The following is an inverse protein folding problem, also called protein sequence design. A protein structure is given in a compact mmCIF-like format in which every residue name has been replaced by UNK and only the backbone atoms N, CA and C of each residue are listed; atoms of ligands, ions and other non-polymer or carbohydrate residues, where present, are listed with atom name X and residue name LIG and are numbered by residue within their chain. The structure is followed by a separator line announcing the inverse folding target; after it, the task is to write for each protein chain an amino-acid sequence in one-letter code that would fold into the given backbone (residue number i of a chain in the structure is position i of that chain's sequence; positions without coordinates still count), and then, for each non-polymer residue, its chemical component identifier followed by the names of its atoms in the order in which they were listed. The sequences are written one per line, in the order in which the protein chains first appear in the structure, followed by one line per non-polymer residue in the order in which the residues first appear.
data_IF_751655548094
#
_entry.id   IF_751655548094
#
_cell.length_a   1.000
_cell.length_b   1.000
_cell.length_c   1.000
_cell.angle_alpha   90.00
_cell.angle_beta   90.00
_cell.angle_gamma   90.00
#
_symmetry.space_group_name_H-M   'P 1'
#
loop_
_entity.id
_entity.type
_entity.pdbx_description
1 polymer ?
#
# COMPACT_ATOMS: atom_id res chain seq x y z
N UNK A 1 15.14 8.00 11.42
CA UNK A 1 13.74 8.25 11.20
C UNK A 1 13.61 7.60 12.32
N UNK A 2 12.54 8.17 13.27
CA UNK A 2 11.56 7.55 14.55
C UNK A 2 10.93 6.63 13.89
N UNK A 3 11.04 5.20 14.80
CA UNK A 3 9.84 3.83 14.83
C UNK A 3 8.43 4.61 15.10
N UNK A 4 7.50 3.87 14.34
CA UNK A 4 5.97 4.66 13.88
C UNK A 4 5.43 2.74 14.12
N UNK A 5 4.00 3.52 14.80
CA UNK A 5 3.31 2.24 14.62
C UNK A 5 2.42 2.34 13.28
N UNK A 6 1.00 1.03 12.68
CA UNK A 6 0.82 1.18 12.12
C UNK A 6 -0.55 2.26 12.23
N UNK A 7 -0.89 2.21 13.42
CA UNK A 7 -2.13 2.76 13.78
C UNK A 7 -1.52 4.49 13.87
N UNK A 8 -0.77 5.13 14.56
CA UNK A 8 0.00 6.11 14.15
C UNK A 8 -0.04 6.76 12.33
N UNK A 9 0.20 5.90 11.15
CA UNK A 9 0.39 6.12 9.95
C UNK A 9 -1.08 6.31 10.17
N UNK A 10 -1.99 5.43 10.32
CA UNK A 10 -3.67 5.59 9.49
C UNK A 10 -4.27 6.37 10.32
N UNK A 11 -3.89 6.88 11.62
CA UNK A 11 -3.83 8.36 12.37
C UNK A 11 -3.72 9.56 11.51
N UNK A 12 -2.70 9.23 10.93
CA UNK A 12 -2.08 10.71 10.26
C UNK A 12 -2.94 10.87 8.66
N UNK A 13 -3.02 9.36 8.22
CA UNK A 13 -3.72 9.46 6.68
C UNK A 13 -5.03 9.90 6.67
N UNK A 14 -6.09 9.39 8.14
CA UNK A 14 -6.91 10.29 7.85
C UNK A 14 -6.90 11.48 8.49
N UNK A 15 -6.28 12.40 9.17
CA UNK A 15 -6.05 13.42 9.34
C UNK A 15 -5.98 14.40 8.13
N UNK A 16 -4.72 13.89 6.89
CA UNK A 16 -4.57 14.78 6.12
C UNK A 16 -5.37 14.78 4.54
N UNK A 17 -6.15 13.87 4.44
CA UNK A 17 -7.49 13.96 4.24
C UNK A 17 -8.34 14.28 4.63
N UNK A 18 -8.97 14.79 5.71
CA UNK A 18 -9.41 15.81 6.03
C UNK A 18 -9.22 16.93 5.73
N UNK A 19 -8.05 17.42 5.84
CA UNK A 19 -6.94 18.40 5.47
C UNK A 19 -7.41 18.96 4.11
N UNK A 20 -8.18 20.31 3.60
CA UNK A 20 -7.89 20.74 2.92
C UNK A 20 -6.49 21.08 2.32
N UNK A 21 -5.60 19.97 1.49
CA UNK A 21 -4.19 20.42 1.60
C UNK A 21 -4.10 21.70 0.03
N UNK A 22 -3.46 22.60 0.51
CA UNK A 22 -2.85 23.58 -0.80
C UNK A 22 -1.63 22.97 -1.37
N UNK A 23 -1.10 22.01 -0.78
CA UNK A 23 -0.10 21.44 -1.18
C UNK A 23 0.26 19.91 -0.67
N UNK A 24 1.56 19.45 -1.93
CA UNK A 24 1.26 17.67 -1.33
C UNK A 24 2.10 17.60 -0.36
N UNK A 25 1.64 16.63 0.62
CA UNK A 25 2.46 16.02 1.76
C UNK A 25 2.80 14.88 1.34
N UNK A 26 4.00 14.32 2.03
CA UNK A 26 4.57 13.23 1.29
C UNK A 26 5.56 12.74 3.07
N UNK A 27 4.81 11.34 3.57
CA UNK A 27 5.78 11.39 5.43
C UNK A 27 6.03 9.62 4.49
N UNK A 28 7.13 9.38 5.20
CA UNK A 28 7.27 7.65 5.68
C UNK A 28 7.32 7.26 6.53
N UNK A 29 7.19 5.79 6.66
CA UNK A 29 7.05 4.90 7.72
C UNK A 29 7.88 3.66 8.08
N UNK A 30 8.54 3.75 8.99
CA UNK A 30 8.92 2.56 9.69
C UNK A 30 7.91 2.28 10.66
N UNK A 31 7.49 0.77 10.56
CA UNK A 31 6.89 0.48 11.85
C UNK A 31 8.12 -0.23 12.58
N UNK A 32 7.57 -0.01 13.90
CA UNK A 32 8.42 -0.39 15.23
C UNK A 32 7.73 -1.86 15.85
N UNK A 33 6.20 -1.73 15.63
CA UNK A 33 5.42 -3.42 15.94
C UNK A 33 4.63 -3.94 14.54
N UNK A 34 4.62 -5.34 14.91
CA UNK A 34 3.78 -6.50 13.86
C UNK A 34 1.99 -5.41 14.00
N UNK A 35 1.64 -5.10 12.89
CA UNK A 35 -0.07 -5.13 12.98
C UNK A 35 -0.36 -5.49 11.32
N UNK A 36 -1.55 -6.28 11.85
CA UNK A 36 -2.74 -6.08 10.60
C UNK A 36 -3.48 -5.33 10.19
N UNK A 37 -3.28 -4.56 9.06
CA UNK A 37 -3.92 -3.57 8.71
C UNK A 37 -5.19 -3.61 7.58
N UNK A 38 -5.97 -3.30 8.06
CA UNK A 38 -7.55 -4.11 7.13
C UNK A 38 -7.45 -2.98 5.58
N UNK A 39 -8.11 -3.18 4.70
CA UNK A 39 -8.52 -2.37 3.57
C UNK A 39 -9.83 -1.81 4.33
N UNK A 40 -10.56 -0.83 4.03
CA UNK A 40 -11.84 -0.21 4.45
C UNK A 40 -13.02 -1.09 3.84
N UNK A 41 -12.74 -1.83 2.79
CA UNK A 41 -13.89 -2.58 2.69
C UNK A 41 -13.91 -4.27 3.44
N UNK A 42 -12.81 -4.68 3.99
CA UNK A 42 -12.17 -5.66 4.88
C UNK A 42 -12.90 -5.18 6.51
N UNK A 43 -13.85 -4.53 6.72
CA UNK A 43 -14.44 -4.46 8.27
C UNK A 43 -14.65 -5.40 8.83
N UNK A 44 -15.64 -6.30 8.09
CA UNK A 44 -16.47 -7.49 8.30
C UNK A 44 -15.30 -8.57 9.29
N UNK A 45 -14.18 -8.48 8.76
CA UNK A 45 -12.97 -9.38 8.57
C UNK A 45 -12.76 -9.20 10.23
N UNK A 46 -12.25 -8.07 11.00
CA UNK A 46 -12.16 -7.65 11.97
C UNK A 46 -12.34 -8.52 13.43
N UNK A 47 -13.56 -9.19 13.24
CA UNK A 47 -14.43 -9.91 14.54
C UNK A 47 -13.47 -11.57 14.13
N UNK A 48 -13.09 -11.57 13.50
CA UNK A 48 -12.81 -13.10 13.10
C UNK A 48 -11.03 -13.27 12.95
N UNK A 49 -10.31 -11.88 12.67
CA UNK A 49 -8.98 -11.99 12.95
C UNK A 49 -8.80 -11.42 14.46
N UNK A 50 -9.91 -10.40 15.12
CA UNK A 50 -9.19 -10.63 16.79
C UNK A 50 -9.91 -11.72 17.16
N UNK A 51 -10.51 -12.41 17.21
CA UNK A 51 -10.40 -14.19 17.73
C UNK A 51 -9.26 -14.77 17.55
N UNK A 52 -8.47 -15.11 16.05
CA UNK A 52 -7.58 -15.24 16.12
C UNK A 52 -5.80 -15.11 16.71
N UNK A 53 -6.17 -13.66 16.50
CA UNK A 53 -4.75 -13.07 17.07
C UNK A 53 -4.34 -13.06 17.97
N UNK A 54 -6.19 -13.15 19.23
CA UNK A 54 -5.16 -13.67 20.30
C UNK A 54 -4.75 -12.22 20.96
N UNK A 55 -4.82 -11.12 20.48
CA UNK A 55 -3.82 -9.70 21.19
C UNK A 55 -2.10 -9.94 20.66
N UNK A 56 -2.23 -11.12 20.19
CA UNK A 56 -0.54 -11.01 19.83
C UNK A 56 -0.30 -9.76 18.76
N UNK A 57 -0.84 -9.50 18.23
CA UNK A 57 -1.12 -8.66 16.87
C UNK A 57 -1.85 -7.72 16.86
N UNK A 58 -1.47 -6.55 17.01
CA UNK A 58 -2.70 -4.75 16.77
C UNK A 58 -3.27 -4.77 15.87
N UNK A 59 -4.37 -4.97 15.20
CA UNK A 59 -5.51 -4.21 14.54
C UNK A 59 -5.92 -3.17 13.77
N UNK A 60 -5.65 -2.67 12.36
CA UNK A 60 -5.53 -1.30 12.21
C UNK A 60 -6.26 -1.64 10.85
N UNK A 61 -7.41 -0.41 10.86
CA UNK A 61 -7.96 -0.43 9.79
C UNK A 61 -7.39 0.87 9.03
N UNK A 62 -7.19 0.97 7.87
CA UNK A 62 -7.01 2.01 6.88
C UNK A 62 -8.43 2.12 5.96
N UNK A 63 -7.90 3.71 5.51
CA UNK A 63 -8.81 4.62 5.13
C UNK A 63 -8.85 4.04 3.29
N UNK A 64 -7.68 3.95 2.99
CA UNK A 64 -7.84 3.06 1.42
C UNK A 64 -8.32 1.83 1.36
N UNK A 65 -8.19 1.06 -0.30
CA UNK A 65 -9.12 0.06 -0.70
C UNK A 65 -7.90 -0.85 -0.18
N UNK A 66 -8.33 -1.92 -0.85
CA UNK A 66 -7.22 -3.16 -0.93
C UNK A 66 -7.54 -3.95 0.28
N UNK A 67 -6.39 -5.60 -0.20
CA UNK A 67 -6.53 -6.50 1.25
C UNK A 67 -5.57 -6.33 2.40
N UNK A 68 -5.97 -6.75 3.11
CA UNK A 68 -5.11 -7.19 4.43
C UNK A 68 -3.51 -7.06 4.22
N UNK A 69 -3.05 -6.45 5.00
CA UNK A 69 -1.48 -6.15 4.87
C UNK A 69 -0.81 -6.85 6.39
N UNK A 70 0.27 -7.14 6.75
CA UNK A 70 0.98 -7.40 7.90
C UNK A 70 1.97 -6.71 7.77
N UNK A 71 1.72 -5.51 8.50
CA UNK A 71 2.73 -4.30 9.08
C UNK A 71 4.10 -5.00 9.70
N UNK A 72 5.42 -3.95 9.23
CA UNK A 72 6.42 -4.69 10.69
C UNK A 72 7.26 -4.05 10.34
N UNK A 73 8.76 -3.94 10.99
CA UNK A 73 9.63 -4.01 10.89
C UNK A 73 10.34 -4.39 9.92
N UNK A 74 9.65 -5.31 8.43
CA UNK A 74 10.55 -5.74 7.73
C UNK A 74 9.79 -4.97 6.14
N UNK A 75 8.90 -3.59 6.98
CA UNK A 75 8.03 -2.68 5.85
C UNK A 75 8.50 -1.73 5.51
N UNK A 76 8.82 -1.03 4.86
CA UNK A 76 8.91 0.62 4.28
C UNK A 76 7.26 1.39 3.68
N UNK A 77 6.56 1.94 4.59
CA UNK A 77 5.59 2.38 3.83
C UNK A 77 5.81 3.71 3.60
N UNK A 78 4.71 4.52 2.44
CA UNK A 78 4.93 5.84 2.24
C UNK A 78 3.46 6.38 1.95
N UNK A 79 3.38 7.54 2.88
CA UNK A 79 1.91 8.07 2.67
C UNK A 79 2.15 9.25 1.74
N UNK A 80 0.95 9.40 0.48
CA UNK A 80 1.33 10.94 0.08
C UNK A 80 -0.09 11.44 0.05
N UNK A 81 -0.68 12.40 0.09
CA UNK A 81 -1.47 13.56 0.23
C UNK A 81 -0.88 14.38 -1.07
N UNK A 82 -2.34 14.35 -1.40
CA UNK A 82 -2.11 15.49 -3.22
C UNK A 82 -3.40 16.09 -3.31
N UNK A 83 -3.85 17.54 -3.71
CA UNK A 83 -4.58 18.09 -3.61
C UNK A 83 -5.35 17.41 -4.93
N UNK A 84 -6.95 17.14 -5.17
CA UNK A 84 -7.68 16.07 -6.19
C UNK A 84 -7.60 16.38 -7.34
N UNK A 85 -6.68 18.30 -7.80
CA UNK A 85 -6.28 18.20 -8.89
C UNK A 85 -5.24 18.47 -9.19
N UNK A 86 -4.22 17.78 -8.67
CA UNK A 86 -2.95 17.68 -8.65
C UNK A 86 -2.68 17.18 -10.00
N UNK A 87 -1.28 17.46 -10.60
CA UNK A 87 -0.79 16.71 -11.77
C UNK A 87 -0.67 15.64 -12.22
N UNK A 88 -0.01 14.81 -11.00
CA UNK A 88 0.51 13.46 -10.42
C UNK A 88 -0.82 12.82 -10.52
N UNK A 89 -2.61 13.46 -10.23
CA UNK A 89 -3.49 12.66 -10.35
C UNK A 89 -4.21 12.95 -11.56
N UNK A 90 -3.59 12.90 -12.96
CA UNK A 90 -4.12 12.65 -14.33
C UNK A 90 -4.41 11.22 -14.50
N UNK A 91 -5.80 11.52 -15.49
CA UNK A 91 -5.94 9.94 -16.09
C UNK A 91 -6.77 9.58 -15.37
N UNK A 92 -7.24 7.74 -15.55
CA UNK A 92 -8.05 7.54 -14.69
C UNK A 92 -7.42 7.09 -13.44
N UNK A 93 -8.44 6.24 -12.92
CA UNK A 93 -7.87 6.09 -11.22
C UNK A 93 -7.26 4.50 -11.16
N UNK A 94 -6.63 4.03 -11.92
CA UNK A 94 -5.06 2.98 -12.44
C UNK A 94 -4.09 3.80 -13.18
N UNK A 95 -4.77 4.71 -14.16
CA UNK A 95 -2.95 5.26 -14.26
C UNK A 95 -2.30 6.10 -13.30
N UNK A 96 -3.42 6.90 -12.61
CA UNK A 96 -2.53 7.51 -11.46
C UNK A 96 -1.42 6.81 -10.81
N UNK A 97 -1.67 5.45 -10.51
CA UNK A 97 -0.30 5.15 -10.19
C UNK A 97 0.85 5.13 -10.67
N UNK A 98 0.76 5.05 -11.97
CA UNK A 98 1.44 4.45 -13.03
C UNK A 98 3.19 5.61 -12.57
N UNK A 99 3.15 6.85 -11.90
CA UNK A 99 4.00 7.42 -11.88
C UNK A 99 4.82 7.01 -10.30
N UNK A 100 3.94 6.59 -9.42
CA UNK A 100 4.70 6.63 -8.01
C UNK A 100 5.13 4.74 -8.20
N UNK A 101 4.50 3.81 -9.34
CA UNK A 101 5.30 2.27 -9.02
C UNK A 101 6.36 2.78 -10.17
N UNK A 102 6.57 3.31 -10.66
CA UNK A 102 7.77 3.70 -11.64
C UNK A 102 8.81 4.66 -10.70
N UNK A 103 8.84 5.48 -9.41
CA UNK A 103 9.52 5.93 -8.69
C UNK A 103 9.99 4.60 -7.71
N UNK A 104 9.36 3.64 -7.10
CA UNK A 104 9.51 2.87 -6.12
C UNK A 104 10.61 1.85 -7.13
N UNK A 105 10.51 1.43 -8.49
CA UNK A 105 11.11 0.59 -9.59
C UNK A 105 12.68 1.64 -9.45
N UNK A 106 12.72 2.69 -9.58
CA UNK A 106 14.03 3.76 -9.53
C UNK A 106 14.50 3.91 -8.07
N UNK A 107 13.97 3.40 -7.31
CA UNK A 107 14.23 3.70 -5.90
C UNK A 107 14.58 2.36 -5.43
N UNK A 108 14.34 1.28 -5.60
CA UNK A 108 14.59 -0.41 -5.44
C UNK A 108 15.85 -0.72 -6.70
N UNK A 109 15.74 0.14 -7.82
CA UNK A 109 17.19 0.19 -8.64
C UNK A 109 18.60 1.05 -7.78
N UNK A 110 18.56 1.64 -7.25
CA UNK A 110 19.38 2.46 -6.61
C UNK A 110 20.28 1.54 -5.35
N UNK A 111 19.25 0.56 -4.60
CA UNK A 111 19.36 -0.52 -3.73
C UNK A 111 19.69 -1.34 -3.80
N UNK A 112 20.01 -1.55 -5.34
CA UNK A 112 20.02 -3.16 -6.29
C UNK A 112 19.36 -4.09 -5.92
N UNK A 113 17.67 -3.94 -5.98
CA UNK A 113 17.24 -4.34 -5.86
C UNK A 113 16.73 -4.41 -7.26
N UNK A 114 16.31 -5.25 -8.54
CA UNK A 114 15.07 -5.53 -9.35
C UNK A 114 14.09 -5.62 -9.29
N UNK A 115 13.36 -4.78 -9.73
CA UNK A 115 11.42 -5.07 -9.95
C UNK A 115 11.16 -3.84 -11.33
N UNK A 116 10.00 -4.37 -11.75
CA UNK A 116 9.57 -3.23 -12.66
C UNK A 116 7.83 -3.37 -12.38
N UNK A 117 7.09 -2.24 -12.51
CA UNK A 117 5.99 -1.80 -12.03
C UNK A 117 5.54 -2.30 -13.06
N UNK A 118 4.43 -3.42 -12.82
CA UNK A 118 3.32 -4.17 -13.44
C UNK A 118 2.17 -3.54 -14.16
N UNK A 119 2.15 -3.62 -15.65
CA UNK A 119 1.38 -2.66 -16.40
C UNK A 119 0.10 -3.37 -16.69
N UNK A 120 -1.30 -2.56 -16.72
CA UNK A 120 -2.34 -3.42 -16.39
C UNK A 120 -2.79 -4.42 -17.51
N UNK A 121 -1.79 -4.27 -18.56
CA UNK A 121 -2.55 -5.44 -19.32
C UNK A 121 -1.48 -6.85 -19.25
N UNK A 122 -1.00 -7.00 -18.38
CA UNK A 122 0.09 -8.22 -17.87
C UNK A 122 -0.52 -8.90 -17.08
N UNK A 123 -1.18 -7.89 -15.79
CA UNK A 123 -2.21 -8.05 -14.63
C UNK A 123 -2.93 -9.73 -14.77
N UNK A 124 -3.54 -10.01 -15.67
CA UNK A 124 -4.00 -10.64 -15.76
C UNK A 124 -2.89 -12.29 -15.78
N UNK A 125 -2.17 -11.83 -16.68
CA UNK A 125 -0.72 -13.01 -16.43
C UNK A 125 -0.18 -13.40 -15.18
N UNK A 126 0.46 -12.09 -14.97
CA UNK A 126 0.70 -12.31 -13.86
C UNK A 126 0.11 -12.54 -12.74
N UNK A 127 -0.87 -12.49 -12.30
CA UNK A 127 -1.74 -12.89 -11.23
C UNK A 127 -2.51 -14.69 -11.41
N UNK A 128 -2.27 -14.88 -12.62
CA UNK A 128 -2.66 -16.32 -13.20
C UNK A 128 -1.35 -17.48 -12.75
N UNK A 129 0.18 -16.84 -12.88
CA UNK A 129 1.10 -17.25 -12.01
C UNK A 129 1.06 -17.36 -10.86
N UNK A 130 0.42 -16.26 -10.12
CA UNK A 130 0.49 -16.75 -8.32
C UNK A 130 -0.04 -18.31 -7.99
N UNK A 131 -0.90 -18.63 -9.10
CA UNK A 131 -1.27 -20.22 -8.59
C UNK A 131 -1.89 -20.31 -7.63
N UNK A 132 -1.83 -21.57 -6.70
CA UNK A 132 -1.76 -21.74 -5.82
C UNK A 132 -1.47 -20.55 -4.61
N UNK A 133 -0.77 -20.32 -4.64
CA UNK A 133 0.12 -18.67 -3.63
C UNK A 133 -0.69 -17.97 -3.79
N UNK A 134 -1.83 -17.57 -4.42
CA UNK A 134 -2.66 -16.22 -4.36
C UNK A 134 -3.93 -16.16 -3.40
N UNK A 135 -3.36 -15.10 -2.32
CA UNK A 135 -4.46 -15.03 -1.70
C UNK A 135 -5.32 -13.68 -1.69
N UNK A 136 -6.47 -13.65 -1.83
CA UNK A 136 -7.27 -12.81 -2.45
C UNK A 136 -7.32 -11.69 -1.80
N UNK A 137 -7.53 -11.92 -0.86
CA UNK A 137 -7.89 -10.61 0.98
C UNK A 137 -6.45 -10.28 1.60
N UNK A 138 -5.47 -10.97 1.24
CA UNK A 138 -4.13 -10.20 1.41
C UNK A 138 -3.67 -9.44 0.45
N UNK A 139 -2.98 -8.28 0.93
CA UNK A 139 -2.40 -7.47 -0.40
C UNK A 139 -1.65 -7.85 -1.21
N UNK A 140 -0.11 -8.43 0.27
CA UNK A 140 0.54 -8.81 -0.89
C UNK A 140 0.51 -10.51 -1.30
N UNK A 141 -1.08 -11.24 -1.42
CA UNK A 141 -1.29 -12.33 -1.70
C UNK A 141 -2.12 -12.19 -3.01
N UNK A 142 -1.87 -11.22 -3.85
CA UNK A 142 -2.86 -10.56 -5.05
C UNK A 142 -2.31 -9.43 -5.97
N UNK A 143 -2.22 -9.43 -6.83
CA UNK A 143 -1.33 -8.43 -7.55
C UNK A 143 -2.70 -7.27 -8.38
N UNK A 144 -2.21 -5.80 -8.60
CA UNK A 144 -2.63 -4.88 -8.91
C UNK A 144 -2.17 -4.19 -9.29
N UNK A 145 -2.70 -3.19 -10.36
CA UNK A 145 -1.73 -2.57 -12.00
C UNK A 145 -0.99 -1.83 -10.99
N UNK A 146 0.32 -1.72 -11.79
CA UNK A 146 1.33 -0.37 -11.25
C UNK A 146 2.32 -0.90 -9.72
N UNK A 147 1.84 -1.79 -9.41
CA UNK A 147 2.52 -2.78 -8.32
C UNK A 147 3.75 -2.98 -8.88
N UNK A 148 4.83 -2.90 -8.06
CA UNK A 148 6.38 -3.34 -8.42
C UNK A 148 6.19 -4.73 -8.22
N UNK A 149 6.68 -5.75 -9.26
CA UNK A 149 6.76 -7.18 -8.82
C UNK A 149 8.69 -7.58 -9.35
N UNK A 150 9.19 -8.24 -8.71
CA UNK A 150 10.62 -9.14 -8.91
C UNK A 150 10.37 -9.70 -10.17
N UNK A 151 11.38 -10.57 -11.19
CA UNK A 151 11.88 -11.05 -12.04
C UNK A 151 10.54 -12.40 -12.06
N UNK A 152 10.39 -13.06 -10.64
CA UNK A 152 9.85 -14.53 -10.10
C UNK A 152 8.58 -14.36 -9.73
N UNK A 153 8.03 -13.04 -10.20
CA UNK A 153 6.81 -12.36 -9.88
C UNK A 153 5.86 -12.17 -8.39
N UNK A 154 6.97 -12.02 -7.03
CA UNK A 154 6.55 -11.88 -5.99
C UNK A 154 6.30 -10.08 -5.86
N UNK A 155 5.45 -9.96 -5.31
CA UNK A 155 5.53 -8.62 -4.91
C UNK A 155 6.39 -7.78 -4.20
N UNK A 156 7.07 -6.98 -4.44
CA UNK A 156 7.77 -6.13 -4.10
C UNK A 156 7.14 -4.80 -3.00
N UNK A 157 6.18 -4.18 -4.10
CA UNK A 157 5.76 -2.75 -3.82
C UNK A 157 4.28 -3.18 -3.79
N UNK A 158 3.13 -2.99 -2.96
CA UNK A 158 2.34 -2.68 -2.96
C UNK A 158 1.71 -1.86 -2.77
N UNK A 159 0.89 -0.96 -3.49
CA UNK A 159 -0.03 0.15 -3.69
C UNK A 159 -1.57 0.49 -3.46
N UNK A 160 -1.97 1.43 -2.74
CA UNK A 160 -3.63 1.62 -2.36
C UNK A 160 -3.82 2.94 -2.42
N UNK A 161 -5.41 3.63 -2.36
CA UNK A 161 -5.31 4.92 -2.58
C UNK A 161 -7.02 4.45 -2.12
N UNK A 162 -6.78 6.34 -1.51
CA UNK A 162 -8.60 6.84 -0.97
C UNK A 162 -9.17 7.90 -1.66
N UNK A 163 -9.55 8.35 -2.32
CA UNK A 163 -10.15 9.90 -2.81
C UNK A 163 -10.87 10.04 -2.48
N UNK A 164 -11.13 11.21 -1.87
CA UNK A 164 -11.94 12.45 -1.69
C UNK A 164 -11.93 13.56 -2.53
N UNK A 165 -13.30 14.32 -2.08
CA UNK A 165 -13.54 15.68 -2.87
C UNK A 165 -12.67 16.04 -3.38
N UNK A 166 -11.38 16.97 -2.09
CA UNK A 166 -10.61 17.41 -2.26
C UNK A 166 -8.65 17.25 -2.05
N UNK A 167 -8.82 15.79 -1.56
CA UNK A 167 -8.03 15.01 -1.48
C UNK A 167 -7.96 13.72 -1.93
N UNK A 168 -6.55 13.56 -2.18
CA UNK A 168 -6.25 12.00 -3.05
C UNK A 168 -5.04 11.60 -1.82
N UNK A 169 -5.54 10.43 -1.31
CA UNK A 169 -4.20 9.17 -0.58
C UNK A 169 -4.03 8.81 -0.92
N UNK A 170 -2.60 8.36 -1.57
CA UNK A 170 -1.77 7.48 -2.25
C UNK A 170 -0.73 6.61 -1.37
N UNK A 171 -0.83 5.43 -1.10
CA UNK A 171 -0.54 4.91 0.22
C UNK A 171 0.59 3.28 -0.86
N UNK A 172 1.94 3.26 -0.08
CA UNK A 172 2.38 2.21 -1.00
C UNK A 172 3.26 1.40 0.48
N UNK A 173 3.68 0.26 0.27
CA UNK A 173 4.27 -0.37 1.32
C UNK A 173 4.84 -0.94 0.34
N UNK A 174 6.72 -1.29 0.78
CA UNK A 174 7.78 -1.80 0.31
C UNK A 174 8.23 -2.92 1.32
N UNK A 175 8.13 -4.14 0.69
CA UNK A 175 8.68 -4.69 1.55
C UNK A 175 10.49 -5.00 1.15
N UNK A 176 11.03 -5.01 2.70
CA UNK A 176 12.43 -4.69 2.89
C UNK A 176 13.41 -5.74 3.65
N UNK A 177 12.50 -6.84 4.03
CA UNK A 177 12.89 -8.09 4.51
C UNK A 177 12.19 -9.10 3.96
N UNK A 178 13.04 -10.21 4.00
CA UNK A 178 11.86 -11.48 3.47
C UNK A 178 11.32 -12.54 5.08
#
# INVERSE_FOLDING_TARGET
MSASTAAEEQAWNVRQLAAVAAVGLVRVWHHCSPAVVLGCAQRSLRPAIERRAEGVVALVERPAGGGAVLAGAWMVSASIVLPSGHALLRGNLIDCYRWLGRLHVEALAECGVRGYALPSHELRRADAALGANAVSWACFGALSPWEVVAADGRKLVGLAQRRQRDAVLLVSGTLVAD
#
